data_IF_594452499701
#
_entry.id   IF_594452499701
#
_cell.length_a   1.000
_cell.length_b   1.000
_cell.length_c   1.000
_cell.angle_alpha   90.00
_cell.angle_beta   90.00
_cell.angle_gamma   90.00
#
_symmetry.space_group_name_H-M   'P 1'
#
loop_
_entity.id
_entity.type
_entity.pdbx_description
1 polymer ?
#
# COMPACT_ATOMS: atom_id res chain seq x y z
N UNK A 1 36.66 -23.16 -14.63
CA UNK A 1 36.52 -23.55 -13.24
C UNK A 1 34.60 -24.08 -13.37
N UNK A 2 33.85 -24.92 -12.72
CA UNK A 2 32.78 -24.79 -12.78
C UNK A 2 32.05 -23.79 -12.27
N UNK A 3 31.88 -22.87 -12.41
CA UNK A 3 31.05 -21.54 -11.95
C UNK A 3 29.42 -21.78 -11.78
N UNK A 4 29.34 -22.18 -10.71
CA UNK A 4 27.40 -22.58 -10.81
C UNK A 4 26.63 -21.02 -10.37
N UNK A 5 26.63 -20.45 -11.42
CA UNK A 5 25.38 -18.81 -11.25
C UNK A 5 24.50 -18.60 -10.34
N UNK A 6 24.25 -18.27 -9.41
CA UNK A 6 22.86 -18.46 -8.84
C UNK A 6 21.98 -17.48 -8.95
N UNK A 7 20.90 -17.42 -9.96
CA UNK A 7 20.39 -16.23 -10.12
C UNK A 7 19.00 -16.09 -8.97
N UNK A 8 19.11 -15.28 -8.21
CA UNK A 8 18.34 -15.00 -6.97
C UNK A 8 16.81 -13.48 -7.12
N UNK A 9 16.13 -14.14 -6.60
CA UNK A 9 14.38 -12.98 -6.77
C UNK A 9 14.95 -12.11 -5.19
N UNK A 10 15.64 -10.99 -5.33
CA UNK A 10 16.02 -10.38 -4.04
C UNK A 10 14.82 -9.00 -3.57
N UNK A 11 14.15 -9.21 -4.35
CA UNK A 11 13.01 -8.46 -3.81
C UNK A 11 12.32 -8.83 -2.32
N UNK A 12 12.61 -10.16 -1.99
CA UNK A 12 12.74 -10.58 -0.92
C UNK A 12 13.95 -11.02 -0.09
N UNK A 13 14.28 -9.84 0.64
CA UNK A 13 15.51 -10.23 1.19
C UNK A 13 15.60 -11.55 2.20
N UNK A 14 15.17 -11.73 3.15
CA UNK A 14 14.51 -12.67 4.19
C UNK A 14 14.50 -14.39 3.21
N UNK A 15 13.73 -13.86 1.81
CA UNK A 15 14.05 -15.21 1.44
C UNK A 15 14.78 -15.61 0.67
N UNK A 16 15.20 -14.50 -0.10
CA UNK A 16 16.66 -14.98 -1.00
C UNK A 16 18.02 -15.33 -0.06
N UNK A 17 17.72 -14.63 1.01
CA UNK A 17 18.80 -14.89 2.22
C UNK A 17 18.53 -16.69 2.31
N UNK A 18 17.71 -16.44 3.20
CA UNK A 18 17.57 -18.41 3.13
C UNK A 18 17.60 -19.29 2.32
N UNK A 19 17.03 -18.82 0.73
CA UNK A 19 17.29 -19.43 -0.04
C UNK A 19 18.91 -19.78 -0.60
N UNK A 20 19.50 -18.34 -0.52
CA UNK A 20 21.46 -18.79 -0.46
C UNK A 20 21.84 -19.35 0.14
N UNK A 21 21.26 -19.61 2.11
CA UNK A 21 21.93 -19.74 3.26
C UNK A 21 21.59 -21.45 2.73
N UNK A 22 20.44 -21.98 2.12
CA UNK A 22 19.75 -23.43 2.10
C UNK A 22 20.86 -23.90 0.89
N UNK A 23 20.88 -23.26 0.12
CA UNK A 23 21.99 -23.85 -1.34
C UNK A 23 23.44 -23.74 -1.25
N UNK A 24 23.85 -22.63 -0.27
CA UNK A 24 25.33 -22.86 0.10
C UNK A 24 26.03 -23.85 0.97
N UNK A 25 24.61 -24.56 2.24
CA UNK A 25 24.75 -25.68 2.78
C UNK A 25 24.77 -26.81 2.08
N UNK A 26 23.84 -27.08 0.79
CA UNK A 26 23.12 -28.04 0.63
C UNK A 26 24.79 -28.83 -1.00
N UNK A 27 24.86 -27.46 -1.41
CA UNK A 27 25.56 -28.06 -2.61
C UNK A 27 26.50 -28.45 -2.27
N UNK A 28 27.96 -27.84 -1.32
CA UNK A 28 29.53 -28.68 -0.74
C UNK A 28 28.81 -30.18 -0.42
N UNK A 29 27.38 -30.31 0.24
CA UNK A 29 27.05 -31.82 0.95
C UNK A 29 26.89 -32.66 -0.18
N UNK A 30 26.35 -32.04 -1.02
CA UNK A 30 25.76 -32.95 -2.17
C UNK A 30 27.34 -33.38 -3.33
N UNK A 31 27.73 -32.36 -3.52
CA UNK A 31 29.02 -32.71 -4.67
C UNK A 31 30.13 -33.54 -3.39
N UNK A 32 30.29 -33.50 -2.17
CA UNK A 32 31.29 -34.25 -1.59
C UNK A 32 30.64 -35.60 -1.44
N UNK A 33 29.24 -35.60 -1.61
CA UNK A 33 28.61 -37.21 -1.14
C UNK A 33 28.87 -37.78 -3.29
N UNK A 34 29.12 -36.96 -3.83
CA UNK A 34 29.19 -37.47 -5.22
C UNK A 34 30.46 -37.41 -6.05
N UNK A 35 31.68 -36.80 -5.71
CA UNK A 35 32.96 -36.45 -6.16
C UNK A 35 33.63 -36.77 -5.01
N UNK A 36 34.60 -38.09 -4.76
CA UNK A 36 35.66 -37.54 -3.66
C UNK A 36 36.22 -36.58 -3.22
N UNK A 37 37.03 -36.12 -1.87
CA UNK A 37 37.40 -35.16 -1.37
C UNK A 37 38.54 -34.23 -1.83
N UNK A 38 38.55 -33.93 -2.90
CA UNK A 38 39.94 -33.67 -4.11
C UNK A 38 39.06 -32.34 -4.43
N UNK A 39 38.86 -31.40 -3.61
CA UNK A 39 39.08 -29.39 -3.74
C UNK A 39 38.55 -29.28 -4.89
N UNK A 40 37.59 -28.32 -4.80
CA UNK A 40 37.70 -27.05 -4.95
C UNK A 40 36.24 -26.62 -4.56
N UNK A 41 36.62 -25.11 -3.61
CA UNK A 41 35.18 -24.82 -3.09
C UNK A 41 34.89 -23.64 -4.06
N UNK A 42 34.11 -24.36 -4.78
CA UNK A 42 32.90 -23.26 -5.56
C UNK A 42 32.82 -22.38 -4.92
N UNK A 43 32.84 -20.89 -5.73
CA UNK A 43 32.57 -19.55 -5.32
C UNK A 43 31.50 -19.42 -5.86
N UNK A 44 30.27 -19.68 -5.10
CA UNK A 44 29.04 -19.40 -5.62
C UNK A 44 28.44 -17.47 -5.70
N UNK A 45 28.59 -16.87 -6.61
CA UNK A 45 28.21 -15.72 -6.75
C UNK A 45 26.98 -15.43 -6.97
N UNK A 46 26.05 -15.01 -6.08
CA UNK A 46 24.96 -14.81 -6.14
C UNK A 46 24.47 -13.87 -6.99
N UNK A 47 23.56 -13.48 -7.76
CA UNK A 47 23.20 -12.63 -9.27
C UNK A 47 21.60 -12.53 -8.39
N UNK A 48 21.67 -10.80 -8.13
CA UNK A 48 19.89 -10.71 -8.16
C UNK A 48 19.64 -10.22 -9.46
N UNK A 49 18.14 -10.70 -9.46
CA UNK A 49 17.02 -10.08 -10.93
C UNK A 49 16.61 -8.80 -10.30
N UNK A 50 16.17 -8.60 -9.04
CA UNK A 50 15.48 -7.58 -8.64
C UNK A 50 16.19 -6.99 -7.21
N UNK A 51 16.01 -6.05 -6.20
CA UNK A 51 16.49 -6.01 -4.84
C UNK A 51 18.00 -6.53 -4.50
N UNK A 52 19.01 -5.49 -5.22
CA UNK A 52 20.44 -5.72 -4.97
C UNK A 52 20.91 -6.05 -3.54
N UNK A 53 22.28 -5.79 -3.54
CA UNK A 53 22.90 -6.11 -2.26
C UNK A 53 22.73 -5.05 -1.53
N UNK A 54 22.60 -4.04 -2.07
CA UNK A 54 21.87 -2.58 -1.14
C UNK A 54 20.59 -3.01 -0.66
N UNK A 55 19.64 -3.44 -1.08
CA UNK A 55 18.35 -3.52 -0.58
C UNK A 55 18.43 -4.25 1.37
N UNK A 56 17.92 -3.59 1.44
CA UNK A 56 17.69 -4.21 3.12
C UNK A 56 16.44 -4.17 3.40
N UNK A 57 16.24 -5.00 4.62
CA UNK A 57 14.48 -5.28 4.88
C UNK A 57 13.81 -4.02 5.12
N UNK A 58 14.42 -2.49 5.74
CA UNK A 58 13.77 -1.42 5.21
C UNK A 58 13.32 -0.79 4.22
N UNK A 59 14.37 -0.95 2.91
CA UNK A 59 14.04 -1.32 1.64
C UNK A 59 12.80 -2.07 0.99
N UNK A 60 12.44 -3.24 1.24
CA UNK A 60 11.21 -3.98 1.49
C UNK A 60 10.01 -3.94 2.13
N UNK A 61 10.02 -3.29 3.58
CA UNK A 61 8.62 -2.61 3.88
C UNK A 61 8.75 -1.06 3.43
N UNK A 62 9.40 -0.23 3.21
CA UNK A 62 9.27 0.94 2.78
C UNK A 62 8.10 1.06 1.96
N UNK A 63 7.95 0.64 0.73
CA UNK A 63 6.81 0.95 -0.02
C UNK A 63 5.50 0.52 0.74
N UNK A 64 5.25 -1.12 1.34
CA UNK A 64 4.17 -0.97 1.84
C UNK A 64 3.72 -0.38 3.33
N UNK A 65 5.02 0.60 3.79
CA UNK A 65 3.96 1.36 4.95
C UNK A 65 3.79 2.96 4.35
N UNK A 66 4.28 3.42 2.98
CA UNK A 66 3.63 4.50 2.63
C UNK A 66 2.35 4.62 2.45
N UNK A 67 1.75 3.28 1.65
CA UNK A 67 0.39 2.97 1.69
C UNK A 67 -0.23 2.79 1.88
N UNK A 68 -0.04 1.91 3.58
CA UNK A 68 -0.55 1.64 5.00
C UNK A 68 -0.76 2.89 5.63
N UNK A 69 0.45 3.66 6.13
CA UNK A 69 0.27 5.17 6.72
C UNK A 69 -0.48 6.17 6.42
N UNK A 70 -0.44 6.35 4.49
CA UNK A 70 -1.08 7.28 4.18
C UNK A 70 -2.43 6.68 4.09
N UNK A 71 -2.91 5.87 3.73
CA UNK A 71 -4.23 5.22 3.91
C UNK A 71 -4.99 5.22 5.70
N UNK A 72 -4.01 5.08 6.04
CA UNK A 72 -4.95 5.02 7.43
C UNK A 72 -5.17 6.40 8.03
N UNK A 73 -3.56 7.17 7.97
CA UNK A 73 -4.23 8.82 8.66
C UNK A 73 -5.12 9.34 7.66
N UNK A 74 -5.11 9.33 6.43
CA UNK A 74 -6.00 9.68 5.64
C UNK A 74 -7.24 9.26 5.72
N UNK A 75 -7.37 8.29 6.08
CA UNK A 75 -8.62 7.68 6.33
C UNK A 75 -9.25 7.63 7.79
N UNK A 76 -8.56 7.92 8.73
CA UNK A 76 -8.68 8.46 10.35
C UNK A 76 -9.13 9.93 10.54
N UNK A 77 -8.24 10.68 9.44
CA UNK A 77 -8.59 12.89 10.03
C UNK A 77 -9.59 12.96 9.27
N UNK A 78 -9.78 12.16 7.92
CA UNK A 78 -11.30 12.44 7.11
C UNK A 78 -12.50 12.46 7.82
N UNK A 79 -12.28 10.61 8.32
CA UNK A 79 -13.34 10.40 9.14
C UNK A 79 -13.45 11.35 10.32
N UNK A 80 -12.97 11.80 11.04
CA UNK A 80 -12.88 12.35 12.59
C UNK A 80 -13.41 13.92 11.88
N UNK A 81 -12.53 14.66 11.05
CA UNK A 81 -13.00 15.76 10.47
C UNK A 81 -14.39 15.85 10.01
N UNK A 82 -14.64 14.66 9.34
CA UNK A 82 -15.83 15.38 8.62
C UNK A 82 -16.85 14.87 9.55
N UNK A 83 -16.86 13.60 10.59
CA UNK A 83 -17.88 13.89 11.56
C UNK A 83 -17.78 14.96 12.45
N UNK A 84 -16.93 16.00 12.56
CA UNK A 84 -17.12 17.37 13.48
C UNK A 84 -17.64 18.12 12.65
N UNK A 85 -17.18 18.51 11.12
CA UNK A 85 -18.08 19.63 10.40
C UNK A 85 -19.77 19.00 10.61
N UNK A 86 -19.74 17.81 10.70
CA UNK A 86 -21.48 17.45 10.77
C UNK A 86 -22.20 17.87 11.70
N UNK A 87 -21.38 17.47 13.23
CA UNK A 87 -21.35 17.91 14.45
C UNK A 87 -21.78 19.23 14.95
N UNK A 88 -21.20 19.44 14.30
CA UNK A 88 -21.01 21.38 14.44
C UNK A 88 -22.17 21.96 14.18
N UNK A 89 -22.92 21.85 13.07
CA UNK A 89 -23.73 22.33 12.16
C UNK A 89 -23.38 22.60 11.07
N UNK A 90 -21.81 22.78 10.65
CA UNK A 90 -21.15 23.65 9.72
C UNK A 90 -22.01 23.47 8.30
N UNK A 91 -22.08 22.05 8.15
CA UNK A 91 -22.71 21.62 7.09
C UNK A 91 -24.10 22.16 7.07
N UNK A 92 -24.95 22.00 7.96
CA UNK A 92 -26.35 22.60 7.98
C UNK A 92 -26.00 24.61 7.39
N UNK A 93 -25.29 25.49 7.73
CA UNK A 93 -25.23 26.54 7.49
C UNK A 93 -24.96 27.03 5.84
N UNK A 94 -24.24 25.48 5.41
CA UNK A 94 -23.97 25.88 4.12
C UNK A 94 -25.12 25.24 3.52
N UNK A 95 -26.20 24.48 3.50
CA UNK A 95 -27.33 24.19 3.09
C UNK A 95 -28.26 25.55 2.63
N UNK A 96 -27.73 26.81 3.65
CA UNK A 96 -28.92 27.97 3.53
C UNK A 96 -28.10 28.68 2.60
N UNK A 97 -26.95 28.42 1.71
CA UNK A 97 -26.57 29.33 0.89
C UNK A 97 -27.21 28.66 -0.79
N UNK A 98 -26.95 29.13 -1.89
CA UNK A 98 -27.90 28.93 -2.82
C UNK A 98 -26.90 27.90 -3.77
N UNK A 99 -26.12 27.22 -2.83
CA UNK A 99 -25.40 26.14 -3.40
C UNK A 99 -26.11 25.02 -3.69
N UNK A 100 -25.63 23.80 -4.35
CA UNK A 100 -26.40 22.50 -4.50
C UNK A 100 -25.77 21.90 -3.29
N UNK A 101 -26.76 20.56 -3.01
CA UNK A 101 -25.75 20.19 -1.86
C UNK A 101 -25.02 19.06 -2.58
N UNK A 102 -25.02 18.31 -3.98
CA UNK A 102 -23.60 18.25 -4.78
C UNK A 102 -22.47 18.95 -5.05
N UNK A 103 -22.79 20.38 -4.78
CA UNK A 103 -21.76 21.10 -4.67
C UNK A 103 -20.29 21.17 -3.59
N UNK A 104 -21.48 21.01 -2.39
CA UNK A 104 -20.45 21.10 -1.03
C UNK A 104 -20.01 19.92 -0.36
N UNK A 105 -20.85 18.67 -0.98
CA UNK A 105 -20.48 16.87 -0.53
C UNK A 105 -18.95 17.35 -1.70
N UNK A 106 -19.13 18.02 -3.26
CA UNK A 106 -18.37 17.61 -4.00
C UNK A 106 -16.43 18.78 -3.53
N UNK A 107 -17.12 19.60 -2.96
CA UNK A 107 -16.40 20.40 -2.58
C UNK A 107 -15.29 20.23 -1.17
N UNK A 108 -16.32 19.28 -0.11
CA UNK A 108 -15.21 18.96 0.89
C UNK A 108 -14.68 17.59 0.18
N UNK A 109 -15.23 16.50 -0.77
CA UNK A 109 -14.55 15.79 -0.90
C UNK A 109 -13.28 15.78 -1.90
N UNK A 110 -13.37 17.23 -2.55
CA UNK A 110 -12.17 17.86 -3.01
C UNK A 110 -11.10 18.59 -2.26
N UNK A 111 -11.68 18.56 -1.22
CA UNK A 111 -11.09 19.79 0.18
C UNK A 111 -9.84 18.66 0.58
N UNK A 112 -10.47 17.67 0.99
CA UNK A 112 -10.00 16.23 1.94
C UNK A 112 -8.77 16.29 0.74
N UNK A 113 -9.21 15.88 -0.47
CA UNK A 113 -8.87 14.95 -1.55
C UNK A 113 -7.34 16.08 -1.77
N UNK A 114 -7.07 17.12 -1.41
CA UNK A 114 -6.52 18.17 -2.05
C UNK A 114 -5.15 18.16 -0.53
N UNK A 115 -5.79 17.80 0.71
CA UNK A 115 -5.03 17.34 2.14
C UNK A 115 -4.19 16.38 1.65
N UNK A 116 -5.42 14.74 1.44
CA UNK A 116 -4.56 13.73 1.02
C UNK A 116 -3.52 13.82 -0.45
N UNK A 117 -3.35 14.81 -1.34
CA UNK A 117 -1.95 14.71 -2.35
C UNK A 117 -1.17 15.22 -1.43
N UNK A 118 -1.10 16.83 -0.44
CA UNK A 118 -0.37 16.84 0.24
C UNK A 118 0.11 15.88 0.84
N UNK A 119 -0.53 14.91 1.94
CA UNK A 119 -0.11 14.19 2.94
C UNK A 119 1.05 12.65 1.79
N UNK A 120 0.31 12.48 0.88
CA UNK A 120 0.83 11.64 -0.04
C UNK A 120 2.22 12.23 -0.58
N UNK A 121 2.32 13.29 -1.00
CA UNK A 121 4.03 13.83 -1.40
C UNK A 121 4.77 13.78 -0.31
N UNK A 122 4.40 14.12 1.16
CA UNK A 122 5.22 14.52 2.96
C UNK A 122 5.76 12.66 3.20
N UNK A 123 4.30 11.90 2.74
CA UNK A 123 5.38 10.35 2.55
C UNK A 123 6.26 10.01 2.09
N UNK A 124 6.21 9.97 0.86
CA UNK A 124 7.31 9.81 -0.64
C UNK A 124 8.60 10.41 0.31
N UNK A 125 8.03 12.05 0.57
CA UNK A 125 9.57 12.61 0.86
C UNK A 125 10.17 12.15 1.83
N UNK A 126 9.13 11.52 2.82
CA UNK A 126 10.05 11.30 3.96
C UNK A 126 10.31 10.03 4.41
N UNK A 127 9.80 8.53 3.38
CA UNK A 127 10.29 7.41 2.72
C UNK A 127 11.63 7.73 1.93
N UNK A 128 11.95 9.01 1.06
CA UNK A 128 13.43 8.60 0.36
C UNK A 128 14.31 9.79 1.28
N UNK A 129 14.09 10.54 1.60
CA UNK A 129 14.82 11.73 1.79
C UNK A 129 15.42 11.88 3.62
N UNK A 130 14.17 10.92 4.30
CA UNK A 130 14.64 11.18 5.83
C UNK A 130 14.75 9.15 6.00
N UNK A 131 14.49 8.62 5.66
CA UNK A 131 14.52 7.49 5.59
C UNK A 131 15.75 6.51 4.68
N UNK A 132 16.08 7.26 4.16
CA UNK A 132 17.06 7.23 2.90
C UNK A 132 17.05 5.90 2.04
N UNK A 133 15.64 5.26 1.59
CA UNK A 133 15.07 3.97 0.90
C UNK A 133 15.78 4.05 -0.32
N UNK A 134 16.35 3.15 -0.84
CA UNK A 134 16.52 2.80 -2.10
C UNK A 134 15.33 2.82 -3.31
N UNK A 135 15.63 3.02 -4.27
CA UNK A 135 14.42 3.06 -5.19
C UNK A 135 14.87 3.06 -6.44
N UNK A 136 14.52 1.96 -7.80
CA UNK A 136 14.49 2.10 -8.75
C UNK A 136 13.94 2.53 -10.15
N UNK A 137 12.46 2.93 -9.53
CA UNK A 137 11.28 3.76 -10.57
C UNK A 137 11.28 5.02 -10.53
N UNK A 138 10.12 5.30 -11.02
CA UNK A 138 10.11 6.49 -11.06
C UNK A 138 9.17 7.27 -10.12
N UNK A 139 9.84 8.05 -8.71
CA UNK A 139 8.62 8.67 -7.78
C UNK A 139 7.27 9.51 -7.95
N UNK A 140 7.35 9.90 -9.27
CA UNK A 140 6.03 10.35 -9.36
C UNK A 140 4.94 9.81 -9.45
N UNK A 141 5.26 8.00 -10.13
CA UNK A 141 4.83 6.75 -9.93
C UNK A 141 4.24 6.64 -8.84
N UNK A 142 4.69 6.34 -7.39
CA UNK A 142 4.70 6.29 -6.08
C UNK A 142 3.91 7.36 -5.65
N UNK A 143 4.12 8.40 -5.69
CA UNK A 143 3.14 9.82 -5.33
C UNK A 143 1.62 9.29 -6.03
N UNK A 144 1.67 9.04 -7.39
CA UNK A 144 0.51 8.61 -7.80
C UNK A 144 -0.57 7.89 -7.59
N UNK A 145 -0.25 6.36 -7.00
CA UNK A 145 -0.66 5.59 -6.64
C UNK A 145 -0.95 6.01 -5.18
N UNK A 146 0.14 6.31 -4.50
CA UNK A 146 -0.48 6.61 -3.22
C UNK A 146 -1.42 7.49 -3.16
N UNK A 147 -1.50 9.09 -3.71
CA UNK A 147 -3.31 9.80 -4.28
C UNK A 147 -4.28 8.91 -4.74
N UNK A 148 -3.82 7.79 -5.27
CA UNK A 148 -4.95 6.86 -5.93
C UNK A 148 -6.08 6.12 -4.61
N UNK A 149 -5.15 6.06 -3.45
CA UNK A 149 -5.10 4.63 -2.58
C UNK A 149 -5.99 5.84 -1.80
N UNK A 150 -5.03 7.10 -1.18
CA UNK A 150 -5.77 8.01 -0.43
C UNK A 150 -6.91 8.65 -0.88
N UNK A 151 -7.04 8.87 -2.27
CA UNK A 151 -8.56 9.49 -2.60
C UNK A 151 -9.70 8.44 -2.05
N UNK A 152 -9.69 7.14 -1.99
CA UNK A 152 -10.59 6.12 -1.72
C UNK A 152 -10.54 6.26 -0.12
N UNK A 153 -9.51 6.47 0.20
CA UNK A 153 -9.60 6.56 1.87
C UNK A 153 -10.32 7.78 1.97
N UNK A 154 -10.11 8.84 1.22
CA UNK A 154 -10.82 9.98 1.68
C UNK A 154 -12.64 9.62 2.00
N UNK A 155 -12.94 8.88 0.50
CA UNK A 155 -14.27 8.70 0.14
C UNK A 155 -15.05 7.62 1.46
N UNK A 156 -13.96 6.50 1.43
CA UNK A 156 -14.26 5.60 2.62
C UNK A 156 -14.34 6.25 3.84
N UNK A 157 -13.56 7.67 4.46
CA UNK A 157 -13.74 8.20 5.20
C UNK A 157 -15.37 8.71 5.72
N UNK A 158 -15.27 9.33 4.30
CA UNK A 158 -16.62 10.37 4.57
C UNK A 158 -17.82 9.39 4.41
N UNK A 159 -17.97 8.15 3.80
CA UNK A 159 -18.90 7.55 3.88
C UNK A 159 -19.22 6.82 5.43
N UNK A 160 -18.32 6.25 6.24
CA UNK A 160 -18.09 5.71 7.35
C UNK A 160 -18.86 6.58 8.21
N UNK A 161 -18.35 7.63 8.40
CA UNK A 161 -18.41 9.09 9.40
C UNK A 161 -19.53 9.02 9.06
N UNK A 162 -20.34 9.03 8.05
CA UNK A 162 -21.96 9.01 8.25
C UNK A 162 -22.95 8.60 9.09
N UNK A 163 -22.33 7.23 9.43
CA UNK A 163 -23.29 6.28 10.46
C UNK A 163 -22.87 6.61 11.90
N UNK A 164 -21.85 7.20 12.15
CA UNK A 164 -20.98 7.73 13.53
C UNK A 164 -21.58 8.69 13.65
N UNK A 165 -22.06 8.81 15.30
CA UNK A 165 -22.60 9.78 16.24
C UNK A 165 -21.51 10.32 17.29
N UNK A 166 -20.56 9.67 17.33
CA UNK A 166 -19.43 10.59 18.25
C UNK A 166 -18.09 10.10 17.85
N UNK A 167 -17.31 10.75 17.87
CA UNK A 167 -15.59 10.69 17.49
C UNK A 167 -15.22 8.89 18.07
N UNK A 168 -15.56 8.99 18.93
CA UNK A 168 -15.19 7.43 19.69
C UNK A 168 -15.99 6.54 19.10
N UNK A 169 -17.10 6.62 18.63
CA UNK A 169 -17.80 5.78 16.95
C UNK A 169 -16.75 5.57 15.90
N UNK A 170 -16.13 6.80 15.28
CA UNK A 170 -15.07 6.87 14.13
C UNK A 170 -14.17 6.08 14.59
N UNK A 171 -13.51 5.58 15.76
CA UNK A 171 -12.41 5.34 16.10
C UNK A 171 -12.49 3.84 16.47
N UNK A 172 -14.00 3.25 16.72
CA UNK A 172 -14.60 1.99 16.71
C UNK A 172 -14.25 1.23 15.02
N UNK A 173 -14.75 2.25 14.25
CA UNK A 173 -14.30 1.55 12.59
C UNK A 173 -12.63 1.47 12.09
N UNK A 174 -11.88 2.02 12.83
CA UNK A 174 -10.39 2.28 12.35
C UNK A 174 -10.30 0.28 12.63
N UNK A 175 -10.37 -0.25 13.45
CA UNK A 175 -9.62 -1.82 13.33
C UNK A 175 -10.60 -2.73 13.01
N UNK A 176 -11.44 -2.26 12.21
CA UNK A 176 -12.64 -2.67 11.15
C UNK A 176 -12.08 -2.56 9.42
N UNK A 177 -12.00 -1.42 9.56
CA UNK A 177 -10.84 -1.04 8.03
C UNK A 177 -9.40 -1.28 8.02
N UNK A 178 -8.28 -1.47 8.55
CA UNK A 178 -7.29 -1.08 8.86
C UNK A 178 -6.62 -1.87 9.53
N UNK A 179 -7.67 -3.18 10.65
CA UNK A 179 -6.89 -4.23 10.66
C UNK A 179 -6.63 -5.42 9.47
N UNK A 180 -8.01 -5.67 8.70
CA UNK A 180 -7.64 -6.73 7.54
C UNK A 180 -6.77 -6.02 6.83
N UNK A 181 -6.55 -4.79 6.40
CA UNK A 181 -5.69 -4.56 5.31
C UNK A 181 -4.32 -4.52 5.56
N UNK A 182 -3.75 -3.98 7.14
CA UNK A 182 -2.42 -4.14 7.88
C UNK A 182 -1.95 -6.10 7.97
N UNK A 183 -2.98 -6.91 7.76
CA UNK A 183 -2.70 -7.95 8.37
C UNK A 183 -2.90 -9.01 7.04
N UNK A 184 -3.41 -8.10 5.86
CA UNK A 184 -3.38 -9.45 4.84
C UNK A 184 -2.86 -8.96 3.45
N UNK A 185 -2.40 -7.53 3.30
CA UNK A 185 -2.09 -6.84 1.89
C UNK A 185 -0.91 -7.15 1.84
N UNK A 186 -0.20 -8.01 2.07
CA UNK A 186 1.30 -8.48 1.81
C UNK A 186 2.55 -7.71 2.12
N UNK A 187 1.85 -6.73 3.82
CA UNK A 187 2.55 -6.09 4.27
C UNK A 187 3.81 -7.42 5.21
N UNK A 188 2.98 -7.90 6.10
CA UNK A 188 3.96 -8.92 6.70
C UNK A 188 3.86 -10.30 5.92
N UNK A 189 3.06 -11.04 5.37
CA UNK A 189 3.28 -11.68 4.26
C UNK A 189 2.98 -11.86 3.64
N UNK A 190 3.47 -12.49 2.23
CA UNK A 190 3.30 -12.36 0.94
C UNK A 190 1.58 -13.27 1.07
N UNK A 191 0.92 -12.64 0.00
CA UNK A 191 -0.22 -12.71 -0.28
C UNK A 191 -0.66 -14.01 -0.96
N UNK A 192 0.49 -14.64 -1.74
CA UNK A 192 0.56 -16.09 -2.75
C UNK A 192 0.69 -17.22 -1.31
N UNK A 193 1.54 -16.86 0.55
CA UNK A 193 1.89 -17.40 1.00
C UNK A 193 0.62 -17.60 2.14
N UNK A 194 -0.91 -17.09 1.69
CA UNK A 194 -2.35 -17.16 2.67
C UNK A 194 -2.93 -18.58 2.34
N UNK A 195 -3.42 -18.90 3.17
CA UNK A 195 -4.70 -19.70 2.67
C UNK A 195 -5.37 -19.36 1.42
N UNK A 196 -6.03 -20.05 0.70
CA UNK A 196 -6.96 -19.69 -0.36
C UNK A 196 -7.91 -18.89 -0.29
N UNK A 197 -9.08 -19.05 1.22
CA UNK A 197 -9.85 -18.20 1.78
C UNK A 197 -9.65 -16.92 1.95
N UNK A 198 -8.04 -16.64 2.56
CA UNK A 198 -7.44 -15.33 2.92
C UNK A 198 -7.00 -14.64 1.60
N UNK A 199 -6.81 -15.21 0.81
CA UNK A 199 -6.04 -14.55 -0.65
C UNK A 199 -7.48 -14.00 -1.18
N UNK A 200 -8.58 -14.71 -1.05
CA UNK A 200 -9.86 -13.83 -1.69
C UNK A 200 -9.69 -12.49 -1.10
N UNK A 201 -10.01 -12.59 0.45
CA UNK A 201 -10.13 -11.38 0.73
C UNK A 201 -9.21 -10.81 1.26
N UNK A 202 -7.70 -10.73 1.13
CA UNK A 202 -6.59 -9.76 0.21
C UNK A 202 -7.23 -8.94 -0.67
N UNK A 203 -7.05 -9.85 -2.29
CA UNK A 203 -7.58 -9.48 -3.04
C UNK A 203 -8.82 -8.29 -3.04
N UNK A 204 -10.05 -8.34 -2.06
CA UNK A 204 -10.61 -7.37 -1.90
C UNK A 204 -9.85 -5.87 -1.21
N UNK A 205 -9.00 -5.60 -0.62
CA UNK A 205 -8.58 -4.78 -0.16
C UNK A 205 -7.29 -4.27 -0.81
N UNK A 206 -8.40 -2.83 -1.22
CA UNK A 206 -7.56 -1.50 -1.82
C UNK A 206 -6.28 -1.73 -1.87
N UNK A 207 -5.23 -1.86 -0.50
CA UNK A 207 -4.37 -1.54 -0.14
C UNK A 207 -2.86 -2.73 -0.89
N UNK A 208 -3.93 -4.13 -0.75
CA UNK A 208 -3.24 -4.99 -1.39
C UNK A 208 -2.16 -4.72 -2.60
N UNK A 209 -3.58 -3.69 -3.60
CA UNK A 209 -3.19 -3.92 -4.76
C UNK A 209 -2.31 -2.58 -5.00
N UNK A 210 -2.56 -1.31 -3.95
CA UNK A 210 -1.38 -0.13 -3.94
C UNK A 210 -0.42 -0.57 -3.02
N UNK A 211 -0.20 -1.64 -2.78
CA UNK A 211 1.41 -2.31 -2.24
C UNK A 211 2.11 -3.29 -3.11
N UNK A 212 1.22 -3.85 -4.01
CA UNK A 212 1.89 -4.70 -5.10
C UNK A 212 2.65 -3.63 -6.20
N UNK A 213 1.62 -2.13 -6.62
CA UNK A 213 1.93 -1.26 -7.52
C UNK A 213 3.06 -0.84 -6.60
N UNK A 214 3.30 -0.25 -5.36
CA UNK A 214 4.13 0.31 -5.02
C UNK A 214 5.61 -0.14 -5.21
N UNK A 215 5.72 -1.81 -4.45
CA UNK A 215 6.84 -2.92 -4.68
C UNK A 215 7.18 -2.76 -6.29
N UNK A 216 6.38 -2.41 -6.88
CA UNK A 216 6.74 -3.23 -8.71
C UNK A 216 7.31 -1.86 -8.97
N UNK A 217 6.91 -0.56 -8.43
CA UNK A 217 7.89 0.86 -9.01
C UNK A 217 8.84 1.02 -8.14
N UNK A 218 9.14 1.20 -7.16
CA UNK A 218 10.43 1.19 -5.95
C UNK A 218 10.69 -0.03 -6.25
N UNK A 219 11.00 -1.67 -5.98
CA UNK A 219 11.94 -2.58 -6.00
C UNK A 219 12.29 -2.65 -7.14
N UNK A 220 11.31 -2.85 -8.30
CA UNK A 220 11.88 -4.01 -9.92
C UNK A 220 11.48 -2.82 -10.76
N UNK A 221 11.49 -1.41 -10.68
CA UNK A 221 11.74 -0.22 -11.61
C UNK A 221 10.49 -0.37 -12.67
N UNK A 222 9.43 -0.92 -12.26
CA UNK A 222 8.74 -0.80 -13.23
C UNK A 222 7.52 0.22 -13.40
N UNK A 223 7.04 0.40 -15.22
CA UNK A 223 6.55 1.57 -15.50
C UNK A 223 4.97 1.29 -15.43
N UNK A 224 4.51 2.36 -15.94
CA UNK A 224 3.03 2.15 -16.28
C UNK A 224 2.32 1.18 -16.93
N UNK A 225 2.82 0.79 -17.64
CA UNK A 225 2.75 -0.06 -18.58
C UNK A 225 2.37 -1.61 -17.74
N UNK A 226 3.24 -1.79 -16.78
CA UNK A 226 2.91 -3.18 -15.75
C UNK A 226 1.91 -3.13 -15.05
N UNK A 227 1.05 -1.38 -14.49
CA UNK A 227 0.76 -1.20 -13.46
C UNK A 227 -0.99 -0.76 -13.74
N UNK A 228 -1.23 -1.20 -15.38
CA UNK A 228 -2.24 -1.20 -15.71
C UNK A 228 -3.76 -1.84 -14.53
N UNK A 229 -3.69 -3.28 -14.22
CA UNK A 229 -4.69 -4.01 -13.31
C UNK A 229 -4.63 -3.43 -12.28
N UNK A 230 -3.45 -2.95 -11.23
CA UNK A 230 -3.13 -2.32 -9.63
C UNK A 230 -4.07 -0.79 -10.18
N UNK A 231 -4.23 -0.20 -11.38
CA UNK A 231 -4.60 1.24 -11.74
C UNK A 231 -5.94 1.31 -11.69
N UNK A 232 -6.23 0.27 -12.37
CA UNK A 232 -7.78 -0.10 -12.89
C UNK A 232 -8.33 -0.18 -11.59
N UNK A 233 -8.32 -0.97 -10.43
CA UNK A 233 -8.84 -1.31 -8.84
C UNK A 233 -9.07 -0.13 -8.19
N UNK A 234 -7.42 0.29 -8.10
CA UNK A 234 -7.21 1.52 -7.23
C UNK A 234 -8.81 2.50 -7.91
N UNK A 235 -8.20 2.86 -8.88
CA UNK A 235 -9.47 4.28 -9.37
C UNK A 235 -11.06 3.92 -9.44
N UNK A 236 -11.29 1.86 -9.68
CA UNK A 236 -12.51 1.36 -9.49
C UNK A 236 -12.72 1.35 -7.75
N UNK A 237 -12.19 1.43 -7.22
CA UNK A 237 -12.44 1.63 -5.25
C UNK A 237 -12.67 3.09 -4.64
N UNK A 238 -11.72 4.08 -5.48
CA UNK A 238 -11.92 5.51 -5.51
C UNK A 238 -13.48 5.64 -5.97
N UNK A 239 -13.56 5.46 -6.84
CA UNK A 239 -15.00 5.84 -7.69
C UNK A 239 -16.19 5.22 -6.74
N UNK A 240 -15.81 3.95 -6.38
CA UNK A 240 -17.38 3.06 -5.78
C UNK A 240 -17.00 3.90 -4.53
N UNK A 241 -16.39 4.07 -3.67
CA UNK A 241 -16.64 5.14 -2.45
C UNK A 241 -16.87 6.37 -2.78
N UNK A 242 -16.60 7.31 -3.90
CA UNK A 242 -16.90 8.36 -4.09
C UNK A 242 -18.54 8.42 -4.11
N UNK A 243 -18.98 7.58 -4.97
CA UNK A 243 -20.69 7.44 -4.95
C UNK A 243 -21.09 6.13 -3.80
N UNK A 244 -20.75 5.49 -3.00
CA UNK A 244 -21.55 5.22 -1.92
C UNK A 244 -21.36 6.68 -0.58
N UNK A 245 -19.98 7.55 -0.76
CA UNK A 245 -20.19 8.64 -0.42
C UNK A 245 -21.29 9.72 -0.28
N UNK A 246 -21.53 9.83 -1.83
CA UNK A 246 -22.28 10.89 -1.98
C UNK A 246 -23.93 10.43 -1.73
N UNK A 247 -24.64 9.31 -1.68
CA UNK A 247 -25.37 8.60 -1.49
C UNK A 247 -25.86 8.82 -0.34
N UNK A 248 -25.08 8.14 0.59
CA UNK A 248 -25.15 8.58 1.94
C UNK A 248 -25.39 10.30 2.31
N UNK A 249 -24.71 10.62 1.99
CA UNK A 249 -25.19 12.07 2.66
C UNK A 249 -26.07 13.12 2.14
N UNK A 250 -26.61 12.36 0.90
CA UNK A 250 -28.08 12.80 0.67
C UNK A 250 -29.52 11.92 1.13
N UNK A 251 -29.12 10.99 2.06
CA UNK A 251 -29.96 10.83 2.74
C UNK A 251 -30.21 11.36 3.95
N UNK A 252 -29.41 12.12 4.52
CA UNK A 252 -28.91 11.91 6.09
C UNK A 252 -29.67 13.21 6.28
N UNK A 253 -29.56 14.40 4.99
CA UNK A 253 -29.93 15.94 5.18
C UNK A 253 -31.33 15.93 4.35
N UNK A 254 -31.84 15.14 4.20
CA UNK A 254 -33.35 14.99 3.27
C UNK A 254 -34.02 14.66 4.42
#
# INVERSE_FOLDING_TARGET
RPEVELILEGSQPSAAGAIAGAVSRALPQAIIQTMSPSGQAIQIEPRFLHGGPQFDQLDYFAPTFIGFFAFFFVFLLTSVSFLRERLQGSIERLIVSPLDRKEIVLGYMLGFTLFATVQSIVMVIFTVAVLRIHYAGELWLVVFLTFLLTVGAVNLGIFLSAFARTELQVVQFIPMVITPQGLLSGIIWPVDSLPRPLQWLAQALPLTWANEALRAVMIRGEGLDALGLHLMVLIGFAAAMAVLAMVTLRREVA
#
